data_IF_495388210276
#
_entry.id   IF_495388210276
#
_cell.length_a   1.000
_cell.length_b   1.000
_cell.length_c   1.000
_cell.angle_alpha   90.00
_cell.angle_beta   90.00
_cell.angle_gamma   90.00
#
_symmetry.space_group_name_H-M   'P 1'
#
loop_
_entity.id
_entity.type
_entity.pdbx_description
1 polymer ?
#
# COMPACT_ATOMS: atom_id res chain seq x y z
N UNK A 1 -25.91 15.16 -53.08
CA UNK A 1 -25.17 15.24 -51.94
C UNK A 1 -25.37 16.00 -51.58
N UNK A 2 -25.62 15.24 -49.78
CA UNK A 2 -25.59 16.82 -48.42
C UNK A 2 -24.46 16.47 -47.85
N UNK A 3 -23.74 18.03 -48.13
CA UNK A 3 -22.72 17.63 -47.16
C UNK A 3 -23.17 18.16 -46.00
N UNK A 4 -22.51 16.75 -45.04
CA UNK A 4 -22.35 16.70 -43.54
C UNK A 4 -21.17 17.36 -43.04
N UNK A 5 -21.15 18.48 -43.16
CA UNK A 5 -20.30 19.46 -42.54
C UNK A 5 -20.76 19.18 -41.06
N UNK A 6 -20.02 18.26 -40.26
CA UNK A 6 -20.53 18.01 -39.15
C UNK A 6 -19.55 18.44 -38.10
N UNK A 7 -19.59 19.95 -38.15
CA UNK A 7 -18.80 20.79 -37.02
C UNK A 7 -19.59 21.43 -36.24
N UNK A 8 -20.37 20.52 -35.71
CA UNK A 8 -21.27 21.73 -34.60
C UNK A 8 -20.41 21.40 -33.54
N UNK A 9 -20.60 22.46 -32.51
CA UNK A 9 -19.63 23.11 -31.84
C UNK A 9 -19.05 21.63 -30.30
N UNK A 10 -17.93 21.84 -30.60
CA UNK A 10 -16.96 20.86 -29.94
C UNK A 10 -17.69 19.82 -28.78
N UNK A 11 -17.40 18.68 -29.38
CA UNK A 11 -18.22 17.59 -28.38
C UNK A 11 -18.27 17.79 -26.54
N UNK A 12 -19.07 16.86 -26.25
CA UNK A 12 -18.93 17.49 -24.31
C UNK A 12 -18.03 16.12 -23.71
N UNK A 13 -16.91 16.32 -24.56
CA UNK A 13 -15.84 15.14 -23.93
C UNK A 13 -14.57 15.76 -24.32
N UNK A 14 -14.45 17.10 -24.54
CA UNK A 14 -13.18 17.94 -24.81
C UNK A 14 -13.07 18.43 -23.43
N UNK A 15 -13.79 18.79 -22.20
CA UNK A 15 -13.38 18.63 -21.13
C UNK A 15 -12.73 17.49 -20.44
N UNK A 16 -11.57 17.14 -20.92
CA UNK A 16 -10.89 15.36 -20.35
C UNK A 16 -10.17 16.05 -19.28
N UNK A 17 -10.97 15.50 -17.97
CA UNK A 17 -10.54 15.99 -16.92
C UNK A 17 -8.82 15.24 -17.12
N UNK A 18 -7.85 16.28 -16.12
CA UNK A 18 -6.51 16.24 -16.46
C UNK A 18 -6.32 14.84 -15.64
N UNK A 19 -5.38 14.34 -16.42
CA UNK A 19 -5.28 12.86 -16.06
C UNK A 19 -4.57 13.09 -14.30
N UNK A 20 -3.97 14.50 -13.87
CA UNK A 20 -3.61 14.64 -12.56
C UNK A 20 -4.34 14.45 -11.34
N UNK A 21 -5.95 14.51 -11.76
CA UNK A 21 -7.08 14.24 -10.33
C UNK A 21 -7.08 12.77 -10.17
N UNK A 22 -6.52 12.01 -11.35
CA UNK A 22 -6.68 10.15 -11.04
C UNK A 22 -5.01 10.10 -10.25
N UNK A 23 -4.21 10.71 -10.96
CA UNK A 23 -2.93 10.06 -10.26
C UNK A 23 -2.53 10.84 -8.95
N UNK A 24 -2.94 12.04 -9.13
CA UNK A 24 -2.71 12.60 -7.61
C UNK A 24 -3.03 11.87 -5.89
N UNK A 25 -4.11 11.14 -6.08
CA UNK A 25 -4.65 10.93 -5.01
C UNK A 25 -4.36 9.22 -4.81
N UNK A 26 -3.73 8.90 -6.13
CA UNK A 26 -3.68 7.30 -6.59
C UNK A 26 -2.12 6.83 -5.31
N UNK A 27 -1.72 8.12 -5.94
CA UNK A 27 0.22 8.44 -5.33
C UNK A 27 0.11 8.36 -3.58
N UNK A 28 -1.11 9.13 -3.62
CA UNK A 28 -1.35 9.37 -2.09
C UNK A 28 -1.71 7.86 -1.29
N UNK A 29 -3.11 7.60 -1.86
CA UNK A 29 -2.92 6.26 -1.22
C UNK A 29 -2.45 4.82 -1.52
N UNK A 30 -1.16 5.04 -2.54
CA UNK A 30 -0.26 3.66 -2.14
C UNK A 30 0.48 4.01 -1.21
N UNK A 31 1.13 5.56 -0.90
CA UNK A 31 1.89 5.85 -0.38
C UNK A 31 1.56 5.76 1.03
N UNK A 32 0.67 5.87 1.57
CA UNK A 32 -0.41 5.62 3.10
C UNK A 32 0.01 4.25 2.95
N UNK A 33 -0.82 3.00 2.04
CA UNK A 33 -0.57 2.11 2.03
C UNK A 33 0.37 0.74 2.16
N UNK A 34 1.81 1.73 1.68
CA UNK A 34 3.31 1.17 1.58
C UNK A 34 3.90 1.42 3.24
N UNK A 35 3.62 2.98 3.36
CA UNK A 35 3.99 3.44 4.80
C UNK A 35 3.30 2.49 6.28
N UNK A 36 1.92 2.36 6.13
CA UNK A 36 1.36 1.99 7.28
C UNK A 36 1.54 0.32 6.93
N UNK A 37 1.90 -0.38 6.03
CA UNK A 37 2.03 -1.68 5.39
C UNK A 37 3.15 -2.12 6.11
N UNK A 38 4.37 -1.09 5.73
CA UNK A 38 5.52 -1.43 6.28
C UNK A 38 5.67 -0.82 7.99
N UNK A 39 4.87 -0.55 8.66
CA UNK A 39 5.36 -0.40 9.92
C UNK A 39 4.22 -1.17 10.38
N UNK A 40 3.46 -1.47 10.07
CA UNK A 40 2.77 -2.25 10.84
C UNK A 40 3.03 -3.87 10.72
N UNK A 41 4.07 -3.96 9.11
CA UNK A 41 5.37 -5.38 9.40
C UNK A 41 5.69 -5.18 10.32
N UNK A 42 6.65 -4.27 10.50
CA UNK A 42 7.90 -3.74 11.28
C UNK A 42 7.01 -3.93 12.98
N UNK A 43 5.55 -3.64 12.96
CA UNK A 43 5.14 -4.02 14.42
C UNK A 43 4.99 -5.04 14.46
N UNK A 44 4.36 -6.28 13.68
CA UNK A 44 4.07 -7.83 14.14
C UNK A 44 5.14 -8.07 14.19
N UNK A 45 6.37 -7.86 13.04
CA UNK A 45 7.73 -8.58 12.93
C UNK A 45 8.63 -8.46 14.94
N UNK A 46 8.70 -7.69 15.35
CA UNK A 46 8.73 -7.09 16.59
C UNK A 46 8.54 -7.81 17.63
N UNK A 47 7.06 -7.83 17.56
CA UNK A 47 6.02 -8.84 18.40
C UNK A 47 6.70 -10.05 18.39
N UNK A 48 6.56 -10.89 17.01
CA UNK A 48 7.25 -11.99 16.73
C UNK A 48 8.34 -12.13 17.42
N UNK A 49 9.65 -11.24 17.50
CA UNK A 49 10.83 -11.87 17.74
C UNK A 49 10.83 -11.83 19.46
N UNK A 50 10.20 -10.68 19.99
CA UNK A 50 9.88 -10.66 21.88
C UNK A 50 9.30 -11.90 22.02
N UNK A 51 8.61 -13.00 21.11
CA UNK A 51 7.84 -13.98 21.54
C UNK A 51 8.58 -15.20 21.45
N UNK A 52 9.64 -15.16 20.31
CA UNK A 52 10.72 -16.49 20.21
C UNK A 52 11.64 -16.28 21.12
N UNK A 53 12.67 -15.26 21.67
CA UNK A 53 13.49 -15.17 22.10
C UNK A 53 12.87 -15.40 23.89
N UNK A 54 11.66 -15.07 24.06
CA UNK A 54 11.31 -15.97 25.19
C UNK A 54 10.97 -16.71 25.56
N UNK A 55 10.65 -17.76 23.82
CA UNK A 55 11.07 -19.57 24.23
C UNK A 55 12.05 -19.86 24.13
N UNK A 56 13.18 -19.34 23.66
CA UNK A 56 14.19 -19.85 23.33
C UNK A 56 15.22 -19.39 24.31
N UNK A 57 14.83 -18.49 26.04
CA UNK A 57 15.32 -18.43 26.77
C UNK A 57 14.91 -19.44 27.83
N UNK A 58 13.59 -20.04 27.71
CA UNK A 58 13.14 -21.11 28.87
C UNK A 58 13.76 -22.12 28.18
N UNK A 59 13.85 -22.74 26.86
CA UNK A 59 14.49 -24.12 26.64
C UNK A 59 15.56 -24.08 27.01
N UNK A 60 17.16 -22.90 26.40
CA UNK A 60 17.98 -23.10 27.21
C UNK A 60 18.20 -23.36 29.28
N UNK A 61 17.17 -22.24 29.56
CA UNK A 61 17.02 -23.22 31.13
C UNK A 61 16.76 -24.05 31.57
N UNK A 62 15.78 -24.57 30.94
CA UNK A 62 15.73 -26.24 31.21
C UNK A 62 16.59 -27.01 30.69
N UNK A 63 17.41 -26.87 29.58
CA UNK A 63 18.57 -27.35 29.37
C UNK A 63 19.66 -27.60 30.08
N UNK A 64 19.68 -26.14 30.54
CA UNK A 64 21.29 -26.22 31.30
C UNK A 64 20.89 -26.63 33.13
N UNK A 65 19.68 -27.07 33.00
CA UNK A 65 18.93 -28.06 34.37
C UNK A 65 19.10 -29.31 34.21
N UNK A 66 19.20 -29.70 32.67
CA UNK A 66 19.05 -31.42 32.43
C UNK A 66 20.59 -31.57 32.19
N UNK A 67 21.53 -31.09 32.33
CA UNK A 67 22.91 -31.43 32.29
C UNK A 67 23.38 -31.37 33.61
#
# INVERSE_FOLDING_TARGET
MVDLTGTGPAGPIEHGFSNWVFILPAVIVVSLMGFFGYRLYQSIMEKSRRKEEKKKSKHQRKDAKKK
#
